data_IF_263898008971
#
_entry.id   IF_263898008971
#
_cell.length_a   1.000
_cell.length_b   1.000
_cell.length_c   1.000
_cell.angle_alpha   90.00
_cell.angle_beta   90.00
_cell.angle_gamma   90.00
#
_symmetry.space_group_name_H-M   'P 1'
#
loop_
_entity.id
_entity.type
_entity.pdbx_description
1 polymer ?
#
# COMPACT_ATOMS: atom_id res chain seq x y z
N UNK A 1 4.15 -26.93 -17.68
CA UNK A 1 2.77 -26.32 -17.10
C UNK A 1 3.59 -25.84 -15.55
N UNK A 2 4.75 -25.00 -15.77
CA UNK A 2 5.53 -24.28 -14.79
C UNK A 2 5.68 -22.88 -14.99
N UNK A 3 5.80 -22.89 -15.52
CA UNK A 3 6.00 -20.85 -15.78
C UNK A 3 4.95 -20.32 -15.11
N UNK A 4 3.15 -20.54 -15.39
CA UNK A 4 2.04 -20.17 -14.42
C UNK A 4 2.15 -19.88 -13.42
N UNK A 5 3.03 -20.66 -12.77
CA UNK A 5 3.37 -21.13 -10.97
C UNK A 5 4.31 -20.07 -10.15
N UNK A 6 5.58 -19.72 -11.37
CA UNK A 6 6.56 -19.11 -11.02
C UNK A 6 6.17 -17.41 -11.12
N UNK A 7 5.55 -17.10 -12.39
CA UNK A 7 4.68 -15.63 -12.19
C UNK A 7 3.96 -15.49 -11.50
N UNK A 8 2.87 -16.35 -10.90
CA UNK A 8 2.08 -16.26 -9.45
C UNK A 8 2.94 -15.76 -8.71
N UNK A 9 3.95 -16.16 -8.20
CA UNK A 9 5.24 -16.38 -7.07
C UNK A 9 5.74 -15.07 -7.11
N UNK A 10 6.27 -14.93 -8.03
CA UNK A 10 6.83 -13.43 -7.80
C UNK A 10 6.21 -12.56 -8.36
N UNK A 11 4.78 -12.46 -8.66
CA UNK A 11 3.78 -11.55 -8.42
C UNK A 11 3.12 -11.34 -7.09
N UNK A 12 3.21 -12.28 -6.36
CA UNK A 12 2.90 -12.27 -4.40
C UNK A 12 4.57 -11.90 -3.90
N UNK A 13 5.07 -12.02 -4.57
CA UNK A 13 6.63 -11.50 -4.05
C UNK A 13 6.81 -9.95 -4.10
N UNK A 14 6.62 -9.57 -5.21
CA UNK A 14 6.43 -7.97 -5.53
C UNK A 14 5.98 -7.47 -4.93
N UNK A 15 4.30 -7.45 -4.59
CA UNK A 15 3.24 -6.97 -3.47
C UNK A 15 3.60 -7.19 -2.27
N UNK A 16 4.59 -8.32 -1.57
CA UNK A 16 4.15 -8.12 -0.50
C UNK A 16 5.48 -6.99 -0.35
N UNK A 17 6.66 -6.89 -0.85
CA UNK A 17 7.95 -6.11 -0.81
C UNK A 17 7.33 -4.78 -1.08
N UNK A 18 6.46 -4.32 -1.98
CA UNK A 18 5.56 -2.72 -1.98
C UNK A 18 4.78 -2.71 -0.97
N UNK A 19 4.31 -3.27 -0.24
CA UNK A 19 3.64 -3.35 0.61
C UNK A 19 4.38 -3.29 2.41
N UNK A 20 5.87 -3.57 2.67
CA UNK A 20 6.57 -3.49 3.69
C UNK A 20 7.32 -2.79 3.30
N UNK A 21 7.88 -1.75 2.18
CA UNK A 21 8.31 -0.69 1.56
C UNK A 21 7.34 0.90 2.25
N UNK A 22 6.08 0.39 1.63
CA UNK A 22 5.01 1.84 2.21
C UNK A 22 5.04 1.43 4.02
N UNK A 23 4.76 0.25 4.32
CA UNK A 23 4.90 0.60 6.15
C UNK A 23 6.17 1.38 6.43
N UNK A 24 7.22 0.68 5.62
CA UNK A 24 8.47 1.14 6.32
C UNK A 24 8.85 2.78 6.14
N UNK A 25 8.29 3.11 5.08
CA UNK A 25 8.02 4.92 4.65
C UNK A 25 6.98 5.63 5.60
N UNK A 26 5.49 4.89 5.85
CA UNK A 26 5.14 5.28 6.66
C UNK A 26 5.68 5.43 8.14
N UNK A 27 6.14 4.55 8.77
CA UNK A 27 6.73 4.22 10.15
C UNK A 27 7.61 5.31 10.32
N UNK A 28 8.47 5.68 9.54
CA UNK A 28 9.74 6.13 9.29
C UNK A 28 9.04 8.16 9.34
N UNK A 29 8.32 8.40 8.76
CA UNK A 29 7.86 9.70 8.22
C UNK A 29 7.02 9.61 10.03
N UNK A 30 6.13 9.20 10.27
CA UNK A 30 5.35 9.05 11.89
C UNK A 30 6.57 8.57 12.80
N UNK A 31 8.01 8.63 12.81
CA UNK A 31 8.79 7.78 13.98
C UNK A 31 8.98 8.35 15.41
N UNK A 32 8.91 9.43 15.27
CA UNK A 32 8.72 10.59 16.45
C UNK A 32 7.34 11.11 17.35
N UNK A 33 6.34 10.63 16.65
CA UNK A 33 5.03 10.52 17.09
C UNK A 33 4.53 9.09 17.81
N UNK A 34 5.18 8.18 16.72
CA UNK A 34 5.40 6.85 17.33
C UNK A 34 6.28 6.62 18.79
N UNK A 35 7.17 7.20 18.76
CA UNK A 35 7.87 7.42 20.29
C UNK A 35 7.79 7.76 21.06
N UNK A 36 7.13 9.17 20.86
CA UNK A 36 5.87 9.86 22.18
C UNK A 36 4.52 8.46 22.35
N UNK A 37 4.34 7.94 21.96
CA UNK A 37 3.20 7.36 22.17
C UNK A 37 4.01 5.98 22.61
N UNK A 38 5.27 5.81 23.04
CA UNK A 38 5.86 4.34 23.75
C UNK A 38 5.97 3.37 22.83
N UNK A 39 6.88 3.74 21.19
CA UNK A 39 6.85 3.22 20.23
C UNK A 39 5.33 2.44 20.21
N UNK A 40 4.03 2.40 20.10
CA UNK A 40 3.43 1.59 19.48
C UNK A 40 1.58 2.09 19.01
N UNK A 41 1.65 1.21 17.94
CA UNK A 41 0.82 1.33 17.06
C UNK A 41 -1.03 0.55 17.06
N UNK A 42 -1.83 0.82 16.59
CA UNK A 42 -2.94 -0.18 16.09
C UNK A 42 -2.63 -0.49 14.54
N UNK A 43 -2.78 -1.85 14.52
CA UNK A 43 -3.05 -2.28 12.96
C UNK A 43 -3.91 -1.33 12.24
N UNK A 44 -5.15 -0.84 12.60
CA UNK A 44 -6.23 -0.31 12.18
C UNK A 44 -5.65 1.14 11.70
N UNK A 45 -4.93 1.85 12.21
CA UNK A 45 -4.42 3.04 12.59
C UNK A 45 -3.49 2.90 10.91
N UNK A 46 -2.47 1.97 10.93
CA UNK A 46 -2.03 1.80 9.96
C UNK A 46 -2.90 1.56 8.16
N UNK A 47 -3.45 0.45 9.11
CA UNK A 47 -4.19 -0.27 7.36
C UNK A 47 -5.17 1.36 6.68
N UNK A 48 -5.86 1.75 7.62
CA UNK A 48 -6.80 3.36 7.62
C UNK A 48 -5.41 4.13 6.90
N UNK A 49 -4.71 4.81 7.31
CA UNK A 49 -3.53 5.66 6.79
C UNK A 49 -2.73 4.83 5.39
N UNK A 50 -2.38 3.62 5.29
CA UNK A 50 -1.88 3.42 3.85
C UNK A 50 -2.74 2.75 2.64
N UNK A 51 -4.06 3.38 3.15
CA UNK A 51 -5.28 2.27 2.58
C UNK A 51 -5.15 1.11 2.00
N UNK A 52 -4.49 0.56 2.97
CA UNK A 52 -4.86 -1.32 2.25
C UNK A 52 -5.85 -2.09 2.76
N UNK A 53 -6.73 -2.25 1.70
CA UNK A 53 -7.85 -3.33 2.15
C UNK A 53 -7.74 -4.37 3.09
N UNK A 54 -6.77 -4.99 3.11
CA UNK A 54 -6.67 -6.72 3.81
C UNK A 54 -5.42 -6.13 5.26
N UNK A 55 -5.96 -5.67 6.41
CA UNK A 55 -5.21 -5.88 7.27
C UNK A 55 -4.04 -7.19 7.58
N UNK A 56 -4.53 -7.98 7.34
CA UNK A 56 -3.33 -9.10 6.85
C UNK A 56 -2.16 -8.40 6.44
N UNK A 57 -2.18 -7.47 5.03
CA UNK A 57 -0.94 -7.65 4.67
C UNK A 57 0.25 -6.56 5.66
N UNK A 58 -0.53 -5.46 6.02
CA UNK A 58 0.02 -4.85 7.23
C UNK A 58 0.74 -5.86 8.14
N UNK A 59 0.08 -6.42 8.80
CA UNK A 59 0.07 -7.42 9.85
C UNK A 59 1.91 -8.64 9.02
N UNK A 60 1.79 -9.04 8.11
CA UNK A 60 2.32 -10.04 7.34
C UNK A 60 4.02 -8.61 6.90
N UNK A 61 3.35 -7.64 6.33
CA UNK A 61 4.99 -6.82 6.52
C UNK A 61 5.23 -6.59 7.73
N UNK A 62 4.59 -6.27 8.52
CA UNK A 62 5.27 -5.85 10.43
C UNK A 62 6.05 -7.01 10.58
N UNK A 63 5.64 -8.13 10.11
CA UNK A 63 6.31 -9.65 10.56
C UNK A 63 7.21 -9.46 10.13
N UNK A 64 7.05 -9.89 8.57
CA UNK A 64 8.22 -10.15 8.02
C UNK A 64 9.53 -9.32 8.09
N UNK A 65 8.96 -7.41 8.28
CA UNK A 65 10.56 -6.63 8.22
C UNK A 65 10.89 -7.10 9.87
N UNK A 66 10.40 -7.80 10.95
CA UNK A 66 10.69 -8.10 11.80
C UNK A 66 10.48 -7.13 13.45
N UNK A 67 9.63 -6.06 12.91
CA UNK A 67 9.29 -4.94 13.74
C UNK A 67 8.23 -5.18 14.99
N UNK A 68 7.72 -6.21 14.92
CA UNK A 68 6.90 -6.44 16.19
C UNK A 68 7.65 -6.83 17.08
N UNK A 69 7.55 -5.91 18.14
CA UNK A 69 7.94 -6.62 19.72
C UNK A 69 7.20 -7.38 20.52
N UNK A 70 6.36 -6.71 20.42
CA UNK A 70 5.06 -7.12 21.47
C UNK A 70 3.35 -6.92 21.29
N UNK A 71 2.76 -7.68 21.50
CA UNK A 71 1.37 -7.51 20.83
C UNK A 71 0.36 -7.39 22.05
N UNK A 72 -0.51 -6.76 22.09
CA UNK A 72 -1.32 -6.47 23.36
C UNK A 72 -2.94 -5.46 22.92
N UNK A 73 -3.55 -7.17 23.37
CA UNK A 73 -5.13 -6.67 22.79
C UNK A 73 -5.35 -5.85 23.85
N UNK A 74 -6.34 -4.96 23.20
CA UNK A 74 -6.91 -3.72 24.02
C UNK A 74 -8.42 -3.76 23.89
N UNK A 75 -9.25 -3.00 24.36
CA UNK A 75 -10.74 -2.95 23.83
C UNK A 75 -11.05 -2.06 22.57
N UNK A 76 -9.76 -1.18 21.87
CA UNK A 76 -10.41 -0.45 20.59
C UNK A 76 -9.09 -1.58 19.22
N UNK A 77 -8.91 -2.62 19.71
CA UNK A 77 -8.32 -3.69 19.45
C UNK A 77 -6.83 -3.80 19.12
N UNK A 78 -6.25 -4.85 18.52
CA UNK A 78 -4.79 -4.99 18.70
C UNK A 78 -3.56 -3.87 18.85
N UNK A 79 -3.03 -3.62 19.83
CA UNK A 79 -1.79 -2.70 20.20
C UNK A 79 -0.60 -3.77 19.91
N UNK A 80 0.25 -3.14 18.46
CA UNK A 80 1.69 -3.48 18.59
C UNK A 80 2.62 -2.22 18.97
N UNK A 81 3.95 -3.32 19.33
CA UNK A 81 4.36 -2.49 20.32
C UNK A 81 5.79 -2.88 19.20
N UNK A 82 6.61 -1.56 18.57
CA UNK A 82 7.12 -1.86 17.39
C UNK A 82 9.36 -1.91 17.91
N UNK A 83 10.35 -1.82 16.68
CA UNK A 83 11.24 -1.83 17.39
C UNK A 83 11.22 -0.69 16.25
N UNK A 84 11.46 0.45 16.68
CA UNK A 84 11.94 1.64 15.86
C UNK A 84 13.32 1.86 15.40
N UNK A 85 14.05 1.21 16.47
CA UNK A 85 15.55 1.47 15.78
C UNK A 85 15.03 0.77 14.70
N UNK A 86 14.86 -0.72 14.52
CA UNK A 86 15.18 -1.21 13.41
C UNK A 86 14.38 -1.20 12.32
N UNK A 87 13.08 -0.14 12.26
CA UNK A 87 12.40 0.81 10.96
C UNK A 87 13.88 1.80 10.81
N UNK A 88 14.40 2.48 11.40
CA UNK A 88 15.84 3.21 10.43
C UNK A 88 16.86 1.96 10.12
N UNK A 89 16.64 1.47 10.56
CA UNK A 89 17.81 0.13 10.39
C UNK A 89 17.42 -0.38 8.78
N UNK A 90 16.25 -0.80 8.54
CA UNK A 90 16.21 -1.46 7.49
C UNK A 90 15.66 -0.09 6.11
N UNK A 91 15.06 0.94 6.61
CA UNK A 91 14.85 1.75 5.71
C UNK A 91 16.37 2.72 5.25
N UNK A 92 17.39 2.51 6.05
CA UNK A 92 19.35 2.31 5.19
C UNK A 92 18.97 1.69 4.35
N UNK A 93 19.18 0.57 5.17
CA UNK A 93 19.35 -0.91 4.33
C UNK A 93 18.78 -0.48 2.80
N UNK A 94 17.48 -0.50 2.66
CA UNK A 94 16.47 -0.14 1.89
C UNK A 94 16.74 0.96 0.97
N UNK A 95 17.18 1.53 1.34
CA UNK A 95 17.84 2.93 0.76
C UNK A 95 16.57 3.79 0.56
N UNK A 96 15.67 3.96 1.49
CA UNK A 96 14.21 4.88 2.00
C UNK A 96 14.93 5.76 2.38
N UNK A 97 14.94 6.53 1.38
CA UNK A 97 15.68 7.94 2.26
C UNK A 97 14.18 8.76 3.13
N UNK A 98 14.83 9.32 4.06
CA UNK A 98 13.57 10.57 4.35
C UNK A 98 13.19 11.46 3.95
N UNK A 99 12.97 11.32 2.19
CA UNK A 99 12.36 12.02 1.24
C UNK A 99 11.22 12.46 1.98
N UNK A 100 11.25 13.54 2.62
CA UNK A 100 9.67 14.31 3.01
C UNK A 100 8.60 13.74 1.94
N UNK A 101 7.22 13.07 2.53
CA UNK A 101 6.66 12.39 1.33
C UNK A 101 6.01 13.59 0.62
N UNK A 102 6.34 14.17 -0.40
CA UNK A 102 5.03 14.83 -1.18
C UNK A 102 4.24 14.21 -1.49
N UNK A 103 3.08 14.44 -1.10
CA UNK A 103 1.67 13.60 -0.71
C UNK A 103 1.01 13.52 -2.27
N UNK A 104 2.03 14.23 -2.93
CA UNK A 104 1.81 14.01 -5.01
C UNK A 104 2.15 13.22 -5.55
N UNK A 105 3.20 12.11 -4.77
CA UNK A 105 3.54 11.40 -5.11
C UNK A 105 2.80 9.70 -5.14
N UNK A 106 2.54 10.25 -4.17
CA UNK A 106 1.21 8.60 -3.64
C UNK A 106 0.41 8.90 -4.81
N UNK A 107 -0.01 10.02 -5.54
CA UNK A 107 -1.44 10.01 -6.57
C UNK A 107 -0.91 9.04 -7.91
N UNK A 108 -0.03 8.80 -8.13
CA UNK A 108 0.56 8.08 -9.48
C UNK A 108 1.16 6.17 -9.53
N UNK A 109 -0.10 5.81 -8.49
CA UNK A 109 -0.23 4.60 -7.90
C UNK A 109 -1.17 4.25 -7.78
N UNK A 110 -2.17 3.57 -8.95
CA UNK A 110 -4.01 3.28 -8.87
C UNK A 110 -5.13 4.56 -8.17
N UNK A 111 -5.09 5.80 -9.02
CA UNK A 111 -6.20 6.35 -8.90
C UNK A 111 -7.46 5.41 -9.59
N UNK A 112 -7.70 4.33 -9.02
CA UNK A 112 -9.26 3.51 -8.57
C UNK A 112 -10.04 4.62 -8.40
N UNK A 113 -10.55 5.64 -9.17
CA UNK A 113 -11.74 6.54 -8.73
C UNK A 113 -13.47 5.30 -8.73
N UNK A 114 -13.93 6.04 -8.48
CA UNK A 114 -15.24 5.59 -8.23
C UNK A 114 -15.78 6.20 -9.27
N UNK A 115 -16.21 5.81 -10.14
CA UNK A 115 -17.06 6.96 -11.48
C UNK A 115 -17.97 6.48 -12.31
N UNK A 116 -18.33 7.28 -13.33
CA UNK A 116 -18.73 6.57 -14.50
C UNK A 116 -18.32 6.26 -15.64
N UNK A 117 -17.88 5.28 -16.01
CA UNK A 117 -17.08 4.69 -17.11
C UNK A 117 -17.62 5.59 -18.30
N UNK A 118 -16.73 6.75 -18.94
CA UNK A 118 -17.13 7.51 -20.24
C UNK A 118 -17.65 6.31 -21.60
N UNK A 119 -17.05 5.35 -21.57
CA UNK A 119 -17.73 4.05 -22.25
C UNK A 119 -18.78 3.05 -22.43
N UNK A 120 -19.10 2.44 -20.85
CA UNK A 120 -20.12 2.07 -20.75
C UNK A 120 -21.27 2.57 -20.17
N UNK A 121 -21.06 3.94 -19.79
CA UNK A 121 -22.06 4.61 -18.95
C UNK A 121 -22.19 4.32 -17.73
N UNK A 122 -22.02 3.07 -16.77
CA UNK A 122 -22.62 2.40 -15.81
C UNK A 122 -20.95 3.29 -14.81
N UNK A 123 -21.86 3.39 -13.30
CA UNK A 123 -21.23 3.83 -11.91
C UNK A 123 -20.03 2.55 -11.41
N UNK A 124 -18.88 2.57 -12.16
CA UNK A 124 -17.71 1.37 -11.84
C UNK A 124 -16.78 1.81 -11.25
N UNK A 125 -15.61 1.38 -10.81
CA UNK A 125 -14.10 1.56 -10.35
C UNK A 125 -13.62 1.74 -11.64
N UNK A 126 -13.08 3.08 -11.79
CA UNK A 126 -12.32 3.45 -12.89
C UNK A 126 -10.97 3.38 -13.04
N UNK A 127 -10.47 2.35 -13.68
CA UNK A 127 -8.71 1.83 -12.83
C UNK A 127 -7.83 2.15 -14.52
N UNK A 128 -7.94 2.32 -15.39
CA UNK A 128 -7.91 2.45 -16.56
C UNK A 128 -7.89 4.22 -17.10
N UNK A 129 -6.68 4.54 -17.98
CA UNK A 129 -6.66 6.01 -18.52
C UNK A 129 -7.07 5.33 -20.36
N UNK A 130 -7.85 5.92 -20.92
CA UNK A 130 -7.91 6.12 -22.19
C UNK A 130 -7.85 7.60 -23.12
N UNK A 131 -7.37 7.63 -23.76
CA UNK A 131 -6.58 8.89 -24.88
C UNK A 131 -7.75 9.18 -25.96
N UNK A 132 -8.55 9.63 -25.99
CA UNK A 132 -9.45 10.09 -27.17
C UNK A 132 -9.27 11.71 -27.70
N UNK A 133 -8.37 11.87 -28.86
CA UNK A 133 -8.17 13.04 -29.31
C UNK A 133 -6.88 13.76 -28.39
N UNK A 134 -7.45 14.77 -28.20
CA UNK A 134 -6.21 15.70 -27.24
C UNK A 134 -7.12 15.96 -25.81
N UNK A 135 -7.81 14.48 -25.25
CA UNK A 135 -8.33 14.31 -24.24
C UNK A 135 -8.15 12.85 -23.83
N UNK A 136 -7.68 12.80 -22.35
CA UNK A 136 -7.85 11.84 -21.08
C UNK A 136 -9.30 11.40 -20.79
N UNK A 137 -9.71 10.08 -21.01
CA UNK A 137 -10.88 9.97 -19.75
C UNK A 137 -10.70 8.63 -19.00
N UNK A 138 -11.26 8.68 -17.57
CA UNK A 138 -11.08 7.43 -16.99
C UNK A 138 -11.93 6.06 -17.41
N UNK A 139 -11.57 5.01 -17.51
CA UNK A 139 -12.59 4.06 -18.26
C UNK A 139 -12.39 2.41 -17.09
N UNK A 140 -13.40 1.84 -17.68
CA UNK A 140 -13.25 0.39 -16.46
C UNK A 140 -12.66 -0.45 -17.12
N UNK A 141 -12.21 -1.44 -16.47
CA UNK A 141 -11.11 -2.58 -16.86
C UNK A 141 -11.69 -3.19 -17.54
N UNK A 142 -12.96 -3.73 -17.70
CA UNK A 142 -14.21 -3.94 -18.75
C UNK A 142 -14.03 -3.85 -20.26
N UNK A 143 -14.18 -2.38 -20.34
CA UNK A 143 -13.90 -1.20 -21.46
C UNK A 143 -12.71 -1.74 -22.05
N UNK A 144 -11.77 -1.75 -21.46
CA UNK A 144 -10.70 -1.69 -21.77
C UNK A 144 -9.96 -3.16 -22.36
N UNK A 145 -11.11 -4.01 -22.00
CA UNK A 145 -10.68 -5.18 -22.67
C UNK A 145 -11.02 -5.32 -24.10
N UNK A 146 -12.76 -5.05 -23.99
CA UNK A 146 -13.29 -4.34 -25.63
C UNK A 146 -12.38 -3.45 -26.49
N UNK A 147 -11.93 -2.68 -26.06
CA UNK A 147 -10.92 -1.60 -27.02
C UNK A 147 -9.53 -2.50 -27.64
N UNK A 148 -9.27 -3.69 -27.16
CA UNK A 148 -7.88 -4.27 -27.52
C UNK A 148 -8.02 -5.53 -28.44
N UNK A 149 -9.10 -5.70 -29.21
CA UNK A 149 -9.54 -6.77 -30.23
C UNK A 149 -9.93 -5.70 -31.31
#
# INVERSE_FOLDING_TARGET
>A
MIKYAEEATLGVERKSFEIENRVLGYLLTHRDEIKSKGNAIYLKDLTEALNVKWWQNIFDALRNLGLIKKAKDTSHGKKYYLHIERVVELARERSIEEEETDIETIKNLSQVEEGFCELCGERKWLDHEWRHGEKTFLICSSCVKDLKD
#
